data_IF_344400151035
#
_entry.id   IF_344400151035
#
_cell.length_a   1.000
_cell.length_b   1.000
_cell.length_c   1.000
_cell.angle_alpha   90.00
_cell.angle_beta   90.00
_cell.angle_gamma   90.00
#
_symmetry.space_group_name_H-M   'P 1'
#
loop_
_entity.id
_entity.type
_entity.pdbx_description
1 polymer ?
#
# COMPACT_ATOMS: atom_id res chain seq x y z
N UNK A 1 20.41 -12.64 -8.44
CA UNK A 1 20.22 -11.82 -7.82
C UNK A 1 22.09 -10.94 -7.48
N UNK A 2 21.87 -9.65 -7.34
CA UNK A 2 22.79 -8.86 -6.55
C UNK A 2 22.46 -9.28 -5.27
N UNK A 3 24.00 -8.53 -4.33
CA UNK A 3 24.28 -8.78 -3.15
C UNK A 3 23.44 -7.64 -2.44
N UNK A 4 22.87 -6.38 -3.37
CA UNK A 4 22.37 -4.97 -3.36
C UNK A 4 20.80 -5.60 -3.16
N UNK A 5 20.04 -6.37 -3.87
CA UNK A 5 18.74 -6.86 -4.15
C UNK A 5 18.51 -7.71 -3.30
N UNK A 6 19.51 -8.50 -2.57
CA UNK A 6 19.58 -8.91 -1.27
C UNK A 6 19.50 -8.64 -0.20
N UNK A 7 19.80 -7.60 -0.06
CA UNK A 7 20.03 -6.55 1.34
C UNK A 7 18.67 -5.78 1.26
N UNK A 8 18.17 -5.21 -0.04
CA UNK A 8 16.80 -5.13 0.20
C UNK A 8 15.83 -5.59 0.40
N UNK A 9 15.71 -6.73 -0.60
CA UNK A 9 14.44 -7.77 -0.47
C UNK A 9 14.53 -8.16 1.33
N UNK A 10 15.81 -8.44 2.42
CA UNK A 10 15.68 -8.54 3.55
C UNK A 10 14.99 -7.30 4.17
N UNK A 11 15.35 -6.05 4.30
CA UNK A 11 14.48 -5.19 4.70
C UNK A 11 13.27 -4.89 4.83
N UNK A 12 13.26 -5.11 3.23
CA UNK A 12 11.42 -4.83 3.03
C UNK A 12 10.53 -6.11 3.96
N UNK A 13 11.51 -7.06 4.25
CA UNK A 13 10.89 -8.60 4.28
C UNK A 13 10.46 -8.30 6.06
N UNK A 14 11.73 -7.70 6.75
CA UNK A 14 11.74 -7.37 7.90
C UNK A 14 10.63 -6.07 8.92
N UNK A 15 10.64 -5.20 7.75
CA UNK A 15 9.64 -4.02 7.66
C UNK A 15 8.36 -4.48 7.71
N UNK A 16 7.73 -5.65 6.69
CA UNK A 16 6.32 -5.49 6.87
C UNK A 16 6.43 -6.55 8.06
N UNK A 17 7.11 -7.39 8.48
CA UNK A 17 7.31 -8.31 9.83
C UNK A 17 6.83 -7.11 10.68
N UNK A 18 8.22 -6.10 11.24
CA UNK A 18 7.82 -4.85 11.73
C UNK A 18 6.06 -4.33 12.00
N UNK A 19 5.63 -3.85 10.86
CA UNK A 19 4.36 -3.57 10.51
C UNK A 19 3.59 -4.36 11.17
N UNK A 20 3.24 -5.93 10.99
CA UNK A 20 2.38 -6.68 11.21
C UNK A 20 2.46 -7.16 12.60
N UNK A 21 3.34 -6.53 13.34
CA UNK A 21 3.36 -7.42 14.65
C UNK A 21 2.77 -6.33 15.57
N UNK A 22 1.36 -6.28 16.04
CA UNK A 22 1.17 -5.34 16.91
C UNK A 22 1.43 -5.33 18.41
N UNK A 23 2.02 -6.40 18.89
CA UNK A 23 2.72 -6.37 20.65
C UNK A 23 3.67 -5.72 19.89
N UNK A 24 4.76 -5.15 19.24
CA UNK A 24 5.79 -4.69 19.12
C UNK A 24 5.36 -3.04 19.07
N UNK A 25 4.56 -2.36 18.90
CA UNK A 25 4.54 -1.23 19.13
C UNK A 25 5.00 -0.12 19.65
N UNK A 26 5.37 -0.06 21.09
CA UNK A 26 6.06 0.04 21.91
C UNK A 26 7.54 0.77 21.80
N UNK A 27 8.07 -0.74 21.20
CA UNK A 27 9.24 -0.71 20.89
C UNK A 27 9.90 -0.53 19.54
N UNK A 28 8.70 0.34 18.68
CA UNK A 28 8.68 0.67 17.35
C UNK A 28 9.67 1.43 16.93
N UNK A 29 10.09 2.65 17.68
CA UNK A 29 10.91 3.93 17.39
C UNK A 29 12.23 3.22 17.54
N UNK A 30 12.95 2.17 18.34
CA UNK A 30 13.90 1.72 18.76
C UNK A 30 14.28 0.65 17.20
N UNK A 31 13.32 -0.25 17.03
CA UNK A 31 13.07 -1.10 16.08
C UNK A 31 13.72 -0.02 14.99
N UNK A 32 12.68 0.64 13.93
CA UNK A 32 12.92 1.89 13.23
C UNK A 32 14.37 1.73 12.85
N UNK A 33 14.99 2.62 14.36
CA UNK A 33 16.22 3.40 14.08
C UNK A 33 17.35 2.33 14.21
N UNK A 34 17.00 0.82 14.23
CA UNK A 34 18.17 -0.18 14.37
C UNK A 34 17.55 -0.24 12.66
N UNK A 35 16.89 -0.41 12.07
CA UNK A 35 16.42 -0.95 10.49
C UNK A 35 16.86 0.09 9.64
N UNK A 36 17.14 1.28 9.92
CA UNK A 36 17.37 2.56 9.51
C UNK A 36 18.98 2.47 9.44
N UNK A 37 19.64 2.07 10.77
CA UNK A 37 20.94 2.40 10.79
C UNK A 37 21.79 1.05 9.94
N UNK A 38 20.68 -0.06 10.07
CA UNK A 38 20.93 -1.73 9.29
C UNK A 38 21.47 -0.84 7.76
N UNK A 39 20.27 -0.08 7.21
CA UNK A 39 19.75 0.04 5.71
C UNK A 39 20.99 1.20 5.10
N UNK A 40 21.63 2.10 6.61
CA UNK A 40 22.68 2.76 5.84
C UNK A 40 24.14 2.31 5.64
N UNK A 41 23.90 1.29 6.46
CA UNK A 41 25.21 0.20 6.96
C UNK A 41 25.24 -0.53 5.55
N UNK A 42 24.41 -0.81 4.71
CA UNK A 42 24.28 -1.35 3.49
C UNK A 42 24.21 -0.52 2.60
N UNK A 43 24.32 0.85 2.76
CA UNK A 43 24.81 1.36 1.40
C UNK A 43 23.43 1.86 0.94
N UNK A 44 22.04 1.24 1.31
CA UNK A 44 20.90 1.36 1.11
C UNK A 44 20.65 2.94 1.50
N UNK A 45 19.84 3.25 0.49
CA UNK A 45 19.00 5.05 1.08
C UNK A 45 18.26 4.64 1.91
N UNK A 46 18.21 5.32 3.14
CA UNK A 46 17.49 5.62 4.26
C UNK A 46 15.97 5.56 3.75
N UNK A 47 16.08 6.90 2.78
CA UNK A 47 14.56 6.78 2.10
C UNK A 47 13.71 5.79 1.83
N UNK A 48 14.61 4.76 1.16
CA UNK A 48 14.25 3.66 0.65
C UNK A 48 13.48 3.12 2.06
N UNK A 49 14.12 2.69 2.66
CA UNK A 49 13.52 1.94 4.27
C UNK A 49 12.28 2.48 5.09
N UNK A 50 12.38 3.82 4.88
CA UNK A 50 11.09 5.04 5.49
C UNK A 50 10.47 4.53 4.30
N UNK A 51 10.27 4.26 2.97
CA UNK A 51 8.89 4.45 2.12
C UNK A 51 8.71 2.53 2.23
N UNK A 52 9.46 1.78 2.58
CA UNK A 52 9.20 0.45 2.77
C UNK A 52 8.13 0.31 4.28
N UNK A 53 8.67 1.01 4.81
CA UNK A 53 7.82 0.97 6.13
C UNK A 53 6.39 1.58 6.28
N UNK A 54 6.49 2.57 5.72
CA UNK A 54 4.97 3.45 6.00
C UNK A 54 4.36 2.54 4.39
N UNK A 55 4.84 1.84 3.30
CA UNK A 55 4.08 1.01 2.32
C UNK A 55 3.45 -0.52 3.47
N UNK A 56 4.38 -0.96 3.96
CA UNK A 56 3.94 -2.03 5.04
C UNK A 56 2.80 -1.83 5.84
N UNK A 57 2.82 -0.71 6.50
CA UNK A 57 1.99 -0.31 7.53
C UNK A 57 0.34 -0.23 6.43
N UNK A 58 0.49 0.50 5.57
CA UNK A 58 -0.63 0.56 4.87
C UNK A 58 -1.19 -1.19 4.43
N UNK A 59 -0.35 -1.95 4.09
CA UNK A 59 -0.51 -3.48 3.47
C UNK A 59 -1.27 -3.91 4.26
N UNK A 60 -0.96 -3.87 6.18
CA UNK A 60 -1.43 -4.15 7.14
C UNK A 60 -2.33 -3.62 7.92
N UNK A 61 -3.04 -2.70 7.15
CA UNK A 61 -4.39 -2.11 7.91
C UNK A 61 -4.05 -0.96 8.72
N UNK A 62 -2.89 -0.78 9.23
CA UNK A 62 -2.27 0.04 9.67
C UNK A 62 -2.17 1.61 9.37
N UNK A 63 -3.02 2.12 8.80
CA UNK A 63 -3.53 3.08 8.51
C UNK A 63 -3.32 4.44 9.51
N UNK A 64 -3.95 4.38 10.32
CA UNK A 64 -3.67 5.55 11.43
C UNK A 64 -1.92 5.47 11.59
N UNK A 65 -1.03 4.69 11.76
CA UNK A 65 0.30 5.23 12.03
C UNK A 65 1.05 4.65 10.73
N UNK A 66 0.62 4.69 9.61
CA UNK A 66 1.23 5.05 8.43
C UNK A 66 0.44 6.09 8.21
N UNK A 67 -0.16 7.08 8.39
CA UNK A 67 -0.10 8.61 8.09
C UNK A 67 0.79 9.04 8.75
N UNK A 68 0.64 9.09 10.52
CA UNK A 68 1.91 9.35 11.23
C UNK A 68 3.41 9.41 11.22
N UNK A 69 3.36 8.14 10.32
CA UNK A 69 4.84 7.89 9.26
C UNK A 69 4.97 8.82 8.33
N UNK A 70 3.98 8.83 7.28
CA UNK A 70 3.78 9.53 6.25
C UNK A 70 5.29 10.76 6.14
N UNK A 71 5.05 11.81 6.62
CA UNK A 71 5.76 12.68 6.89
C UNK A 71 7.41 11.79 7.82
N UNK A 72 7.68 11.21 7.38
CA UNK A 72 9.44 10.58 6.93
C UNK A 72 9.77 10.41 5.61
N UNK A 73 8.42 10.39 4.78
CA UNK A 73 8.56 10.18 3.49
C UNK A 73 8.92 11.53 2.34
N UNK A 74 9.32 11.97 1.72
CA UNK A 74 9.92 13.47 0.79
C UNK A 74 9.14 12.97 -0.26
N UNK A 75 9.64 11.73 -0.72
CA UNK A 75 9.30 11.67 -2.27
C UNK A 75 7.74 10.94 -1.84
N UNK A 76 6.70 11.69 -2.57
CA UNK A 76 5.35 11.39 -2.19
C UNK A 76 5.10 11.28 -3.74
N UNK A 77 5.33 11.04 -4.70
CA UNK A 77 5.14 10.73 -6.11
C UNK A 77 5.68 8.85 -6.09
N UNK A 78 6.93 8.63 -5.58
CA UNK A 78 7.63 7.18 -5.24
C UNK A 78 6.36 6.49 -4.02
N UNK A 79 6.13 7.73 -3.07
CA UNK A 79 4.76 6.77 -2.12
C UNK A 79 3.50 6.84 -2.89
N UNK A 80 3.38 7.65 -3.78
CA UNK A 80 1.97 7.22 -4.61
C UNK A 80 1.97 6.29 -5.55
N UNK A 81 3.00 5.83 -6.10
CA UNK A 81 3.52 4.48 -6.79
C UNK A 81 3.20 3.36 -6.28
N UNK A 82 3.98 3.47 -5.06
CA UNK A 82 4.20 2.15 -4.64
C UNK A 82 2.54 1.81 -3.50
N UNK A 83 1.48 2.97 -3.27
CA UNK A 83 0.46 2.94 -2.65
C UNK A 83 -0.99 2.92 -3.87
N UNK A 84 -0.38 2.85 -5.00
CA UNK A 84 -1.56 2.40 -6.06
C UNK A 84 -1.99 0.70 -6.10
N UNK A 85 -0.60 0.14 -5.85
CA UNK A 85 -0.49 -1.05 -5.72
C UNK A 85 -1.35 -1.73 -4.43
N UNK A 86 -1.04 -1.01 -3.46
CA UNK A 86 -2.19 -1.16 -1.96
C UNK A 86 -3.50 -0.98 -2.41
N UNK A 87 -3.78 -0.18 -3.08
CA UNK A 87 -5.08 0.44 -3.22
C UNK A 87 -5.93 -0.89 -4.35
N UNK A 88 -4.85 -0.87 -5.23
CA UNK A 88 -5.66 -2.40 -5.86
C UNK A 88 -5.90 -3.37 -5.24
N UNK A 89 -4.82 -4.02 -4.42
CA UNK A 89 -4.84 -5.37 -3.42
C UNK A 89 -6.00 -5.17 -2.80
N UNK A 90 -6.86 -3.97 -2.06
CA UNK A 90 -7.12 -3.52 -0.89
C UNK A 90 -8.99 -3.64 -1.91
N UNK A 91 -9.14 -3.09 -3.39
CA UNK A 91 -10.52 -2.96 -3.83
C UNK A 91 -10.74 -4.46 -4.22
N UNK A 92 -9.36 -5.40 -4.31
CA UNK A 92 -9.84 -6.62 -4.40
C UNK A 92 -10.04 -7.55 -3.45
N UNK A 93 -9.92 -6.76 -2.10
CA UNK A 93 -10.17 -7.90 -1.15
C UNK A 93 -12.05 -6.88 -0.47
N UNK A 94 -12.04 -6.14 -0.92
CA UNK A 94 -13.50 -5.64 -1.19
C UNK A 94 -14.59 -5.97 -1.88
N UNK A 95 -13.83 -5.90 -2.78
CA UNK A 95 -14.74 -6.70 -4.62
C UNK A 95 -15.06 -8.19 -4.02
N UNK A 96 -14.13 -8.63 -3.32
CA UNK A 96 -14.20 -10.41 -2.77
C UNK A 96 -15.77 -10.53 -1.67
N UNK A 97 -15.57 -9.27 -0.83
CA UNK A 97 -16.78 -9.38 0.33
C UNK A 97 -18.25 -8.78 -0.10
N UNK A 98 -17.68 -7.40 -1.24
CA UNK A 98 -19.23 -7.70 -2.46
C UNK A 98 -19.61 -8.67 -3.57
N UNK A 99 -18.91 -9.91 -3.43
CA UNK A 99 -19.31 -11.03 -3.92
C UNK A 99 -19.15 -10.42 -5.72
N UNK A 100 -18.08 -9.98 -6.10
CA UNK A 100 -17.36 -8.84 -7.64
C UNK A 100 -18.07 -8.08 -7.83
N UNK A 101 -19.01 -7.51 -7.26
CA UNK A 101 -19.59 -6.13 -7.71
C UNK A 101 -19.17 -5.04 -8.74
N UNK A 102 -17.94 -4.91 -7.69
CA UNK A 102 -17.09 -3.82 -8.18
C UNK A 102 -16.54 -3.47 -9.39
N UNK A 103 -15.96 -5.02 -9.42
CA UNK A 103 -14.66 -5.22 -10.44
C UNK A 103 -15.65 -5.39 -11.99
N UNK A 104 -17.26 -5.87 -11.78
CA UNK A 104 -18.18 -6.52 -12.87
C UNK A 104 -17.90 -5.49 -14.35
N UNK A 105 -17.64 -4.15 -13.56
CA UNK A 105 -17.86 -3.07 -14.74
C UNK A 105 -16.81 -2.07 -14.92
N UNK A 106 -15.29 -2.81 -14.75
CA UNK A 106 -14.26 -2.53 -15.27
C UNK A 106 -13.82 -2.49 -16.53
N UNK A 107 -13.08 -1.79 -17.12
CA UNK A 107 -12.42 -1.76 -18.26
C UNK A 107 -11.62 -2.85 -18.50
N UNK A 108 -11.48 -3.26 -19.70
CA UNK A 108 -10.65 -4.28 -20.14
C UNK A 108 -9.25 -4.33 -19.29
N UNK A 109 -9.05 -2.54 -19.70
CA UNK A 109 -7.11 -2.95 -19.40
C UNK A 109 -7.17 -3.02 -17.89
N UNK A 110 -8.23 -2.06 -16.97
CA UNK A 110 -8.04 -2.27 -15.80
C UNK A 110 -8.21 -4.13 -14.96
N UNK A 111 -9.12 -4.66 -15.68
CA UNK A 111 -9.43 -6.03 -15.29
C UNK A 111 -7.79 -7.03 -15.19
N UNK A 112 -7.52 -6.62 -16.84
CA UNK A 112 -6.26 -7.19 -16.48
C UNK A 112 -5.45 -6.97 -16.02
N UNK A 113 -4.83 -5.70 -15.65
CA UNK A 113 -4.15 -5.18 -14.01
C UNK A 113 -3.99 -6.23 -13.22
N UNK A 114 -5.82 -6.03 -12.65
CA UNK A 114 -5.92 -6.10 -10.97
C UNK A 114 -5.94 -8.02 -11.44
N UNK A 115 -5.97 -8.82 -12.54
CA UNK A 115 -5.54 -10.21 -12.70
C UNK A 115 -4.30 -10.63 -12.69
N UNK A 116 -3.51 -9.90 -13.01
CA UNK A 116 -2.05 -10.12 -12.77
C UNK A 116 -1.41 -9.83 -11.34
N UNK A 117 -1.94 -8.90 -10.64
CA UNK A 117 -1.97 -8.36 -9.44
C UNK A 117 -2.55 -9.51 -7.98
N UNK A 118 -3.67 -10.55 -8.36
CA UNK A 118 -4.32 -11.13 -8.01
C UNK A 118 -2.98 -12.23 -7.45
N UNK A 119 -2.54 -12.63 -8.36
CA UNK A 119 -1.16 -13.45 -8.25
C UNK A 119 0.30 -13.25 -7.21
N UNK A 120 0.12 -11.99 -6.83
CA UNK A 120 1.24 -11.63 -5.73
C UNK A 120 0.87 -10.59 -4.93
N UNK A 121 0.52 -10.38 -4.63
CA UNK A 121 -0.34 -9.20 -3.99
C UNK A 121 -1.53 -9.83 -2.49
N UNK A 122 -0.50 -10.25 -1.32
CA UNK A 122 -0.90 -10.77 0.10
C UNK A 122 -1.47 -9.91 0.68
N UNK A 123 -1.92 -9.03 1.13
CA UNK A 123 -2.34 -8.03 2.29
C UNK A 123 -2.07 -9.25 3.55
N UNK A 124 -1.19 -8.79 4.59
CA UNK A 124 -0.92 -9.60 6.00
C UNK A 124 -1.17 -9.08 7.32
N UNK A 125 -1.90 -8.16 7.56
CA UNK A 125 -2.42 -7.53 8.50
C UNK A 125 -4.11 -8.31 9.03
N UNK A 126 -4.48 -8.10 10.53
CA UNK A 126 -5.73 -8.32 10.61
C UNK A 126 -6.45 -7.26 9.90
N UNK A 127 -7.74 -7.91 8.67
CA UNK A 127 -8.40 -7.21 8.11
C UNK A 127 -9.70 -6.60 9.00
N UNK A 128 -9.59 -4.91 8.77
CA UNK A 128 -10.73 -3.98 9.57
C UNK A 128 -11.81 -4.46 9.16
N UNK A 129 -13.26 -3.51 9.23
CA UNK A 129 -14.42 -3.61 9.61
C UNK A 129 -14.32 -3.17 8.04
N UNK A 130 -15.70 -3.86 7.26
CA UNK A 130 -15.57 -3.43 5.90
C UNK A 130 -16.08 -2.26 5.54
N UNK A 131 -16.52 -1.17 6.69
CA UNK A 131 -16.77 -0.04 6.75
C UNK A 131 -15.29 1.19 6.67
N UNK A 132 -14.52 0.46 7.72
CA UNK A 132 -12.93 1.06 7.99
C UNK A 132 -12.57 0.67 6.49
N UNK A 133 -12.62 -0.51 5.83
CA UNK A 133 -12.02 -1.24 4.63
C UNK A 133 -12.02 -0.04 3.34
N UNK A 134 -13.52 0.38 3.32
CA UNK A 134 -13.96 1.06 2.27
C UNK A 134 -13.39 2.82 2.48
N UNK A 135 -13.80 3.02 3.96
CA UNK A 135 -13.17 4.39 4.35
C UNK A 135 -11.46 5.02 3.77
N UNK A 136 -10.97 4.01 4.08
CA UNK A 136 -9.60 3.77 4.02
C UNK A 136 -9.00 3.67 2.61
N UNK A 137 -9.69 2.82 1.98
CA UNK A 137 -9.78 3.00 0.56
C UNK A 137 -10.09 4.50 -0.28
N UNK A 138 -11.24 4.91 -0.03
CA UNK A 138 -10.90 6.74 -0.19
C UNK A 138 -10.02 7.62 -0.08
N UNK A 139 -9.67 7.37 1.47
CA UNK A 139 -8.71 7.94 1.63
C UNK A 139 -7.26 8.00 0.32
N UNK A 140 -6.87 6.60 0.60
CA UNK A 140 -5.96 6.10 -0.29
C UNK A 140 -6.02 6.73 -1.68
N UNK A 141 -7.44 6.78 -2.46
CA UNK A 141 -7.35 7.37 -3.95
C UNK A 141 -7.53 8.68 -3.31
N UNK A 142 -8.14 9.58 -2.64
CA UNK A 142 -7.52 11.25 -2.69
C UNK A 142 -6.42 11.65 -2.73
N UNK A 143 -5.30 10.72 -1.87
CA UNK A 143 -4.13 10.63 -2.12
C UNK A 143 -3.22 10.79 -3.05
N UNK A 144 -3.85 9.37 -3.52
CA UNK A 144 -3.43 9.04 -4.92
C UNK A 144 -3.60 9.80 -6.31
N UNK A 145 -4.99 10.29 -6.34
CA UNK A 145 -5.10 11.26 -7.54
C UNK A 145 -4.97 12.97 -6.97
N UNK A 146 -4.06 13.34 -5.91
CA UNK A 146 -3.70 14.09 -5.72
C UNK A 146 -2.22 13.97 -6.25
N UNK A 147 -1.39 13.11 -5.75
CA UNK A 147 0.28 12.66 -6.22
C UNK A 147 0.38 12.35 -7.12
N UNK A 148 -0.32 11.07 -8.12
CA UNK A 148 0.22 10.60 -9.15
C UNK A 148 -0.09 11.68 -10.45
N UNK A 149 0.75 11.55 -11.32
CA UNK A 149 1.12 12.25 -12.51
C UNK A 149 0.23 12.65 -12.94
N UNK A 150 -0.72 13.69 -13.93
CA UNK A 150 -2.19 13.67 -14.68
C UNK A 150 -2.61 12.70 -16.09
N UNK A 151 -0.97 12.76 -16.56
CA UNK A 151 -0.88 11.46 -17.67
C UNK A 151 -0.41 9.84 -17.31
N UNK A 152 -0.60 9.85 -15.74
CA UNK A 152 -0.28 8.46 -15.60
C UNK A 152 -1.33 7.20 -15.55
N UNK A 153 -1.15 6.13 -16.08
CA UNK A 153 -1.87 5.24 -16.16
C UNK A 153 -2.55 4.69 -14.79
N UNK A 154 -1.86 4.68 -14.32
CA UNK A 154 -1.97 4.65 -12.27
C UNK A 154 -3.19 5.59 -11.82
N UNK A 155 -2.98 6.57 -12.15
CA UNK A 155 -4.42 7.66 -11.96
C UNK A 155 -5.33 7.51 -12.84
N UNK A 156 -5.40 7.40 -13.96
CA UNK A 156 -6.75 6.67 -14.67
C UNK A 156 -7.13 5.58 -14.09
N UNK A 157 -6.43 4.61 -13.49
CA UNK A 157 -6.76 3.42 -13.08
C UNK A 157 -7.44 4.06 -11.85
N UNK A 158 -6.93 4.82 -10.68
CA UNK A 158 -7.41 5.25 -9.43
C UNK A 158 -8.61 6.31 -9.93
N UNK A 159 -8.88 6.62 -10.83
CA UNK A 159 -10.20 7.58 -10.70
C UNK A 159 -11.21 6.54 -11.33
N UNK A 160 -10.74 5.82 -12.08
CA UNK A 160 -11.86 4.53 -12.97
C UNK A 160 -12.18 3.27 -11.37
N UNK A 161 -11.25 3.32 -10.29
CA UNK A 161 -11.64 2.66 -8.77
C UNK A 161 -12.33 3.37 -8.40
N UNK A 162 -12.28 4.20 -8.05
CA UNK A 162 -13.23 5.63 -7.58
C UNK A 162 -14.49 5.38 -7.96
N UNK A 163 -14.87 5.47 -9.07
CA UNK A 163 -16.34 5.85 -9.89
C UNK A 163 -16.97 4.21 -9.41
N UNK A 164 -16.01 3.56 -9.60
CA UNK A 164 -16.65 1.96 -9.32
C UNK A 164 -17.08 1.42 -7.81
N UNK A 165 -16.16 2.10 -7.35
CA UNK A 165 -16.36 2.00 -5.65
C UNK A 165 -17.47 3.02 -5.13
N UNK A 166 -17.86 3.85 -6.05
CA UNK A 166 -18.89 4.72 -5.76
C UNK A 166 -20.30 4.29 -6.12
N UNK A 167 -20.63 3.90 -7.24
CA UNK A 167 -21.64 3.12 -8.11
C UNK A 167 -21.79 1.98 -6.92
N UNK A 168 -20.68 1.07 -6.72
CA UNK A 168 -20.94 -0.41 -6.06
C UNK A 168 -21.77 -0.22 -4.07
N UNK A 169 -21.58 1.15 -3.59
CA UNK A 169 -21.85 1.38 -2.64
C UNK A 169 -23.06 2.43 -2.63
N UNK A 170 -23.81 2.56 -3.70
CA UNK A 170 -24.95 3.10 -3.91
C UNK A 170 -25.98 2.26 -4.17
N UNK A 171 -25.85 0.97 -4.58
CA UNK A 171 -26.69 -0.29 -4.76
C UNK A 171 -27.04 -1.44 -3.58
#
# INVERSE_FOLDING_TARGET
MSLKQRRRAFLDWLLRGLAGNANLRTEYPAFLSSAFSLASAWDLPTSAARLFYVVSLYENWADRDAEESRSMVRDSYTLANSLFYVLAARICEIDKQMSGRILVDASENLAVFLSCLKSDASLTGSQPSFVEQTQNAWKLIDFLIEHLPVESNQRVFTLELRDLLQEALQH
#
